data_IF_251810959819
#
_entry.id   IF_251810959819
#
_cell.length_a   1.000
_cell.length_b   1.000
_cell.length_c   1.000
_cell.angle_alpha   90.00
_cell.angle_beta   90.00
_cell.angle_gamma   90.00
#
_symmetry.space_group_name_H-M   'P 1'
#
loop_
_entity.id
_entity.type
_entity.pdbx_description
1 polymer ?
#
# COMPACT_ATOMS: atom_id res chain seq x y z
N UNK A 1 33.62 17.36 -71.82
CA UNK A 1 33.05 17.77 -70.23
C UNK A 1 32.08 16.93 -70.70
N UNK A 2 31.32 16.71 -68.88
CA UNK A 2 30.30 15.38 -69.45
C UNK A 2 30.39 14.43 -69.21
N UNK A 3 31.24 13.97 -68.01
CA UNK A 3 31.00 12.25 -67.46
C UNK A 3 30.42 12.35 -66.42
N UNK A 4 30.56 13.51 -65.76
CA UNK A 4 30.06 13.33 -63.78
C UNK A 4 28.56 12.94 -64.17
N UNK A 5 27.45 13.26 -64.46
CA UNK A 5 26.02 12.78 -64.41
C UNK A 5 25.27 11.76 -64.60
N UNK A 6 26.51 10.84 -65.05
CA UNK A 6 25.78 9.82 -65.21
C UNK A 6 26.29 8.64 -63.58
N UNK A 7 27.12 8.72 -63.22
CA UNK A 7 27.64 8.26 -61.59
C UNK A 7 26.89 9.03 -60.72
N UNK A 8 26.59 10.17 -60.58
CA UNK A 8 25.88 10.83 -59.61
C UNK A 8 24.28 9.97 -59.60
N UNK A 9 23.48 9.69 -60.30
CA UNK A 9 22.27 9.01 -60.26
C UNK A 9 22.58 7.47 -60.20
N UNK A 10 23.67 6.84 -60.74
CA UNK A 10 23.91 5.45 -59.92
C UNK A 10 24.13 5.66 -58.15
N UNK A 11 25.48 6.57 -57.70
CA UNK A 11 25.48 6.53 -56.51
C UNK A 11 24.26 7.14 -55.42
N UNK A 12 23.36 7.86 -55.55
CA UNK A 12 22.23 8.11 -55.28
C UNK A 12 21.25 6.82 -54.44
N UNK A 13 20.96 6.32 -55.96
CA UNK A 13 20.32 4.69 -56.12
C UNK A 13 21.26 3.77 -54.97
N UNK A 14 22.30 3.28 -55.30
CA UNK A 14 22.66 2.93 -54.08
C UNK A 14 22.97 3.25 -52.76
N UNK A 15 22.93 4.50 -52.04
CA UNK A 15 22.74 5.10 -50.89
C UNK A 15 21.35 4.94 -50.24
N UNK A 16 20.46 4.15 -51.27
CA UNK A 16 18.57 4.44 -50.61
C UNK A 16 18.67 3.28 -50.71
N UNK A 17 19.28 2.43 -51.66
CA UNK A 17 19.26 0.76 -51.23
C UNK A 17 19.94 0.34 -50.20
N UNK A 18 21.31 0.84 -49.66
CA UNK A 18 21.79 0.59 -48.75
C UNK A 18 20.81 1.44 -47.05
N UNK A 19 20.40 2.35 -47.92
CA UNK A 19 19.22 3.16 -46.38
C UNK A 19 18.43 2.20 -45.71
N UNK A 20 17.31 1.77 -47.28
CA UNK A 20 16.33 0.68 -46.77
C UNK A 20 16.73 -0.73 -46.96
N UNK A 21 17.69 -1.27 -47.09
CA UNK A 21 18.17 -2.73 -46.41
C UNK A 21 18.65 -2.33 -45.05
N UNK A 22 19.40 -1.54 -44.73
CA UNK A 22 20.03 -1.17 -43.09
C UNK A 22 18.69 -1.33 -42.35
N UNK A 23 17.33 -0.51 -42.75
CA UNK A 23 16.58 -0.22 -42.11
C UNK A 23 15.60 -1.73 -42.33
N UNK A 24 15.22 -2.49 -43.26
CA UNK A 24 15.09 -3.48 -43.25
C UNK A 24 15.24 -4.84 -42.23
N UNK A 25 17.07 -4.45 -41.97
CA UNK A 25 17.67 -5.31 -40.91
C UNK A 25 17.63 -4.97 -39.35
N UNK A 26 17.27 -3.65 -39.44
CA UNK A 26 17.28 -2.97 -37.82
C UNK A 26 15.64 -3.67 -37.36
N UNK A 27 14.47 -3.16 -38.49
CA UNK A 27 13.25 -3.75 -38.22
C UNK A 27 13.57 -4.78 -37.73
N UNK A 28 13.88 -6.11 -38.52
CA UNK A 28 14.07 -7.75 -38.42
C UNK A 28 14.81 -7.97 -37.03
N UNK A 29 15.58 -7.91 -36.63
CA UNK A 29 16.53 -7.63 -35.54
C UNK A 29 15.59 -7.21 -34.66
N UNK A 30 14.79 -6.42 -34.20
CA UNK A 30 14.30 -5.53 -33.14
C UNK A 30 12.85 -6.27 -33.22
N UNK A 31 12.27 -6.94 -34.32
CA UNK A 31 11.18 -7.54 -33.93
C UNK A 31 11.56 -8.85 -33.56
N UNK A 32 12.91 -9.20 -34.16
CA UNK A 32 13.06 -10.71 -32.98
C UNK A 32 13.90 -10.38 -31.62
N UNK A 33 14.00 -9.63 -31.41
CA UNK A 33 14.51 -8.95 -29.90
C UNK A 33 13.13 -8.81 -29.40
N UNK A 34 12.22 -8.40 -29.51
CA UNK A 34 10.68 -7.71 -28.41
C UNK A 34 9.46 -9.70 -28.43
N UNK A 35 10.09 -10.18 -30.19
CA UNK A 35 9.66 -11.79 -29.95
C UNK A 35 10.23 -12.78 -28.77
N UNK A 36 11.05 -12.39 -28.76
CA UNK A 36 12.09 -13.20 -28.05
C UNK A 36 12.06 -13.06 -26.36
N UNK A 37 12.24 -11.73 -26.41
CA UNK A 37 12.18 -11.01 -24.31
C UNK A 37 10.81 -11.00 -24.31
N UNK A 38 9.18 -11.02 -25.11
CA UNK A 38 7.99 -11.29 -24.67
C UNK A 38 7.90 -12.40 -24.72
N UNK A 39 8.41 -13.57 -25.43
CA UNK A 39 8.47 -15.32 -25.24
C UNK A 39 8.98 -15.35 -23.48
N UNK A 40 10.49 -14.50 -23.45
CA UNK A 40 10.76 -14.97 -22.10
C UNK A 40 9.66 -14.50 -21.08
N UNK A 41 9.47 -13.34 -20.96
CA UNK A 41 8.47 -12.79 -20.02
C UNK A 41 7.19 -14.10 -20.07
N UNK A 42 6.58 -13.97 -21.47
CA UNK A 42 5.33 -15.13 -21.23
C UNK A 42 5.61 -16.37 -20.92
N UNK A 43 6.80 -17.02 -20.71
CA UNK A 43 6.78 -18.23 -20.69
C UNK A 43 7.53 -18.70 -19.11
N UNK A 44 7.96 -17.60 -18.77
CA UNK A 44 8.74 -17.42 -17.24
C UNK A 44 7.69 -17.91 -16.20
N UNK A 45 7.73 -18.59 -15.63
CA UNK A 45 6.56 -18.76 -14.43
C UNK A 45 6.76 -18.09 -13.44
N UNK A 46 7.88 -17.41 -13.02
CA UNK A 46 7.99 -16.79 -12.21
C UNK A 46 7.20 -15.57 -12.18
N UNK A 47 7.26 -14.89 -13.34
CA UNK A 47 6.63 -13.46 -13.74
C UNK A 47 4.66 -14.00 -14.16
N UNK A 48 4.52 -15.03 -14.44
CA UNK A 48 3.05 -15.57 -14.19
C UNK A 48 2.59 -15.85 -12.76
N UNK A 49 3.20 -16.35 -12.04
CA UNK A 49 3.08 -16.74 -10.58
C UNK A 49 2.78 -15.00 -9.80
N UNK A 50 3.56 -14.04 -10.38
CA UNK A 50 3.56 -12.99 -9.50
C UNK A 50 2.04 -12.11 -10.28
N UNK A 51 2.26 -11.74 -11.57
CA UNK A 51 0.98 -11.57 -12.08
C UNK A 51 -0.28 -12.05 -11.30
N UNK A 52 -0.38 -13.05 -11.19
CA UNK A 52 -1.90 -13.98 -10.46
C UNK A 52 -1.94 -13.63 -9.80
N UNK A 53 -0.51 -13.39 -8.39
CA UNK A 53 -0.87 -12.70 -7.26
C UNK A 53 -1.32 -11.49 -7.29
N UNK A 54 -0.83 -10.41 -7.98
CA UNK A 54 -0.80 -9.55 -7.85
C UNK A 54 -2.76 -9.40 -8.88
N UNK A 55 -2.80 -9.92 -9.54
CA UNK A 55 -4.47 -10.17 -9.56
C UNK A 55 -5.37 -9.97 -8.74
N UNK A 56 -5.25 -11.76 -8.15
CA UNK A 56 -5.51 -11.88 -6.84
C UNK A 56 -6.01 -10.67 -5.70
N UNK A 57 -4.94 -10.12 -5.43
CA UNK A 57 -5.43 -8.96 -4.10
C UNK A 57 -6.00 -7.69 -5.07
N UNK A 58 -5.68 -7.54 -6.24
CA UNK A 58 -6.36 -6.25 -7.12
C UNK A 58 -7.87 -7.14 -6.65
N UNK A 59 -8.08 -7.85 -7.44
CA UNK A 59 -9.04 -8.67 -6.90
C UNK A 59 -10.36 -7.87 -5.59
N UNK A 60 -9.40 -8.52 -4.68
CA UNK A 60 -10.11 -8.27 -3.56
C UNK A 60 -10.02 -6.98 -2.69
N UNK A 61 -9.04 -5.74 -3.21
CA UNK A 61 -9.11 -4.69 -3.15
C UNK A 61 -9.87 -4.15 -3.49
N UNK A 62 -10.50 -4.49 -4.50
CA UNK A 62 -11.70 -3.62 -5.28
C UNK A 62 -13.48 -3.92 -4.29
N UNK A 63 -13.10 -5.01 -3.77
CA UNK A 63 -14.53 -5.72 -2.78
C UNK A 63 -15.02 -4.89 -1.34
N UNK A 64 -15.78 -5.12 -1.31
CA UNK A 64 -16.57 -3.63 -0.10
C UNK A 64 -15.96 -4.39 1.24
N UNK A 65 -15.64 -3.36 2.14
CA UNK A 65 -15.30 -4.03 3.53
C UNK A 65 -16.04 -5.13 4.14
N UNK A 66 -17.59 -4.97 3.91
CA UNK A 66 -18.55 -5.81 4.10
C UNK A 66 -18.50 -6.96 3.66
N UNK A 67 -18.49 -7.30 2.05
CA UNK A 67 -17.85 -8.50 1.37
C UNK A 67 -16.44 -9.27 2.02
N UNK A 68 -15.06 -8.18 2.35
CA UNK A 68 -14.26 -8.92 2.64
C UNK A 68 -14.35 -9.04 4.18
N UNK A 69 -15.43 -8.73 5.21
CA UNK A 69 -15.83 -9.55 6.46
C UNK A 69 -16.09 -10.56 6.01
N UNK A 70 -17.14 -10.68 5.49
CA UNK A 70 -17.81 -12.22 4.89
C UNK A 70 -16.69 -13.38 4.74
N UNK A 71 -15.75 -12.61 3.28
CA UNK A 71 -14.65 -13.62 2.89
C UNK A 71 -13.58 -13.93 3.76
N UNK A 72 -13.18 -13.35 4.84
CA UNK A 72 -12.66 -13.49 5.96
C UNK A 72 -12.95 -14.89 6.50
N UNK A 73 -14.19 -15.56 7.20
CA UNK A 73 -14.56 -16.29 7.70
C UNK A 73 -13.77 -17.79 6.86
N UNK A 74 -13.76 -17.49 4.96
CA UNK A 74 -13.95 -18.86 4.24
C UNK A 74 -12.25 -18.64 3.69
N UNK A 75 -11.79 -17.78 3.16
CA UNK A 75 -10.87 -17.27 2.78
C UNK A 75 -9.66 -17.02 3.81
N UNK A 76 -9.05 -18.04 4.52
CA UNK A 76 -7.74 -18.04 5.64
C UNK A 76 -6.81 -18.47 4.92
N UNK A 77 -5.62 -18.63 6.07
CA UNK A 77 -4.57 -19.10 5.59
C UNK A 77 -4.46 -20.53 5.44
N UNK A 78 -5.54 -21.30 5.49
CA UNK A 78 -5.30 -22.41 5.69
C UNK A 78 -5.66 -22.94 3.66
N UNK A 79 -5.71 -22.26 3.42
CA UNK A 79 -5.57 -22.29 1.64
C UNK A 79 -4.30 -22.70 1.62
N UNK A 80 -3.07 -22.15 2.42
CA UNK A 80 -1.62 -22.42 2.13
C UNK A 80 -1.64 -23.66 3.13
N UNK A 81 -0.67 -24.71 1.89
CA UNK A 81 0.38 -25.30 2.65
C UNK A 81 1.88 -25.21 2.18
N UNK A 82 2.72 -25.89 3.10
CA UNK A 82 4.17 -25.58 3.00
C UNK A 82 4.48 -26.01 1.35
N UNK A 83 3.79 -27.02 0.58
CA UNK A 83 4.32 -27.81 -0.24
C UNK A 83 2.82 -27.23 -1.44
N UNK A 84 2.48 -26.18 -1.26
CA UNK A 84 1.56 -25.86 -2.45
C UNK A 84 0.08 -25.21 -2.01
N UNK A 85 -0.75 -25.22 -2.34
CA UNK A 85 -2.09 -24.92 -2.10
C UNK A 85 -2.98 -26.46 -1.34
N UNK A 86 -3.62 -26.16 -0.30
CA UNK A 86 -4.98 -27.07 0.12
C UNK A 86 -5.98 -27.36 -0.66
N UNK A 87 -5.64 -28.48 -1.87
CA UNK A 87 -6.89 -28.19 -2.59
C UNK A 87 -8.33 -28.52 -2.34
N UNK A 88 -8.68 -29.42 -1.21
CA UNK A 88 -9.38 -29.62 -0.26
C UNK A 88 -10.05 -28.16 0.07
N UNK A 89 -9.66 -27.53 0.27
CA UNK A 89 -9.82 -25.95 0.86
C UNK A 89 -10.07 -24.76 -0.03
N UNK A 90 -9.54 -25.16 -1.09
CA UNK A 90 -9.54 -24.09 -2.16
C UNK A 90 -11.09 -24.79 -3.15
N UNK A 91 -11.50 -26.05 -3.19
CA UNK A 91 -12.57 -26.59 -3.66
C UNK A 91 -13.75 -26.45 -2.95
N UNK A 92 -13.60 -26.71 -1.42
CA UNK A 92 -14.93 -25.69 -0.32
C UNK A 92 -14.84 -24.26 -0.28
N UNK A 93 -14.02 -23.58 -0.91
CA UNK A 93 -13.98 -22.21 -1.09
C UNK A 93 -13.74 -21.47 -2.50
N UNK A 94 -14.20 -21.57 -3.42
CA UNK A 94 -14.22 -21.10 -4.71
C UNK A 94 -13.59 -19.59 -4.91
N UNK A 95 -14.76 -18.84 -3.89
CA UNK A 95 -14.89 -17.27 -3.98
C UNK A 95 -13.08 -16.80 -4.07
N UNK A 96 -12.24 -17.37 -3.09
CA UNK A 96 -11.29 -17.24 -2.39
C UNK A 96 -10.07 -17.36 -3.47
N UNK A 97 -10.68 -17.79 -5.12
CA UNK A 97 -9.88 -18.31 -5.84
C UNK A 97 -9.47 -17.55 -7.14
N UNK A 98 -8.26 -17.00 -7.80
CA UNK A 98 -7.85 -16.43 -9.25
C UNK A 98 -7.61 -17.33 -10.12
N UNK A 99 -8.29 -17.86 -11.53
CA UNK A 99 -7.74 -18.65 -12.48
C UNK A 99 -7.25 -17.88 -13.19
N UNK A 100 -6.21 -17.90 -13.60
CA UNK A 100 -5.83 -17.62 -15.19
C UNK A 100 -5.94 -18.59 -15.97
N UNK A 101 -5.82 -19.68 -16.08
CA UNK A 101 -5.91 -20.88 -17.05
C UNK A 101 -4.87 -21.60 -16.43
N UNK A 102 -3.54 -21.42 -16.72
CA UNK A 102 -2.37 -21.90 -16.38
C UNK A 102 -1.98 -21.72 -15.22
N UNK A 103 -2.30 -20.62 -14.05
CA UNK A 103 -1.71 -20.15 -13.19
C UNK A 103 -3.54 -19.64 -12.61
N UNK A 104 -2.99 -19.47 -10.97
CA UNK A 104 -4.30 -19.60 -10.26
C UNK A 104 -3.41 -18.96 -8.75
N UNK A 105 -4.01 -17.87 -8.46
CA UNK A 105 -4.12 -17.55 -7.03
C UNK A 105 -4.92 -17.99 -5.74
N UNK A 106 -4.74 -18.40 -4.88
CA UNK A 106 -5.18 -18.26 -3.74
C UNK A 106 -5.26 -17.06 -2.96
N UNK A 107 -6.23 -16.42 -2.27
CA UNK A 107 -6.44 -15.35 -1.54
C UNK A 107 -6.75 -14.96 0.19
N UNK A 108 -5.91 -15.00 1.09
CA UNK A 108 -6.45 -15.32 2.51
C UNK A 108 -6.80 -13.62 2.21
N UNK A 109 -8.18 -13.63 3.61
CA UNK A 109 -8.54 -12.07 4.09
C UNK A 109 -8.53 -12.17 5.53
N UNK A 110 -7.30 -11.30 6.16
CA UNK A 110 -7.48 -11.54 7.85
C UNK A 110 -7.78 -9.94 8.16
N UNK A 111 -8.28 -9.64 9.27
CA UNK A 111 -8.53 -7.90 9.42
C UNK A 111 -7.41 -7.67 10.15
N UNK A 112 -6.69 -6.41 10.25
CA UNK A 112 -5.54 -5.85 10.27
C UNK A 112 -6.06 -4.65 11.22
N UNK A 113 -5.40 -4.41 12.56
CA UNK A 113 -4.39 -5.28 13.08
C UNK A 113 -5.22 -6.66 13.50
N UNK A 114 -5.12 -8.08 13.79
CA UNK A 114 -5.88 -9.20 14.51
C UNK A 114 -6.12 -9.23 15.50
N UNK A 115 -7.67 -10.10 15.61
CA UNK A 115 -7.86 -10.06 16.93
C UNK A 115 -7.26 -9.98 18.39
N UNK A 116 -6.97 -9.22 19.12
CA UNK A 116 -6.33 -9.54 20.16
C UNK A 116 -5.07 -9.19 19.97
N UNK A 117 -4.50 -7.74 19.16
CA UNK A 117 -3.22 -7.29 19.04
C UNK A 117 -3.62 -5.99 19.31
N UNK A 118 -3.92 -5.54 20.56
CA UNK A 118 -3.45 -4.16 20.83
C UNK A 118 -3.08 -2.87 20.39
N UNK A 119 -2.36 -3.12 19.43
CA UNK A 119 -0.82 -2.14 18.82
C UNK A 119 -1.23 -1.96 17.26
N UNK A 120 -1.57 -0.65 16.68
CA UNK A 120 -1.28 -0.88 14.93
C UNK A 120 -0.26 0.11 14.75
N UNK A 121 0.77 -0.11 14.00
CA UNK A 121 1.81 0.13 13.58
C UNK A 121 1.74 0.62 11.75
N UNK A 122 1.83 2.41 11.50
CA UNK A 122 1.72 2.05 10.11
C UNK A 122 2.40 3.48 10.17
N UNK A 123 3.41 3.47 8.80
CA UNK A 123 4.18 4.70 8.32
C UNK A 123 3.25 5.86 7.17
N UNK A 124 3.31 6.94 7.39
CA UNK A 124 2.61 8.34 6.99
C UNK A 124 3.80 9.15 6.18
N UNK A 125 3.42 9.13 4.85
CA UNK A 125 4.14 9.98 4.36
C UNK A 125 4.60 11.41 4.58
N UNK A 126 5.14 12.10 4.70
CA UNK A 126 4.96 13.98 4.76
C UNK A 126 3.72 14.37 4.49
N UNK A 127 3.01 15.43 4.89
CA UNK A 127 2.01 15.98 4.60
C UNK A 127 1.10 14.84 4.05
N UNK A 128 1.09 13.92 5.23
CA UNK A 128 -0.06 12.78 4.39
C UNK A 128 -1.11 12.59 6.04
N UNK A 129 -2.08 11.94 5.98
CA UNK A 129 -3.16 11.83 6.57
C UNK A 129 -3.45 10.27 6.60
N UNK A 130 -3.44 9.31 7.54
CA UNK A 130 -4.05 8.49 7.95
C UNK A 130 -4.79 8.71 9.18
N UNK A 131 -6.03 7.76 8.73
CA UNK A 131 -7.65 7.54 9.36
C UNK A 131 -7.85 6.55 10.48
N UNK A 132 -7.50 6.59 11.69
CA UNK A 132 -8.03 5.38 12.75
C UNK A 132 -8.85 5.27 12.81
N UNK A 133 -9.59 4.11 12.45
CA UNK A 133 -10.95 3.51 12.84
C UNK A 133 -11.19 3.36 14.60
N UNK A 134 -12.35 4.25 15.16
CA UNK A 134 -12.39 4.39 16.67
C UNK A 134 -14.34 3.42 16.65
N UNK A 135 -14.71 2.90 16.08
CA UNK A 135 -15.70 3.00 15.66
C UNK A 135 -16.65 1.69 17.05
N UNK A 136 -15.60 1.27 17.27
CA UNK A 136 -15.91 -0.01 18.79
C UNK A 136 -15.32 0.06 19.64
N UNK A 137 -14.10 1.58 19.64
CA UNK A 137 -13.88 1.68 20.94
C UNK A 137 -14.75 2.16 22.17
N UNK A 138 -14.87 2.09 23.28
CA UNK A 138 -15.76 2.49 24.09
C UNK A 138 -15.46 3.51 24.86
N UNK A 139 -16.59 4.00 25.78
CA UNK A 139 -16.32 5.46 26.80
C UNK A 139 -14.97 4.48 27.82
N UNK A 140 -13.75 5.16 27.93
CA UNK A 140 -12.79 5.20 28.79
C UNK A 140 -11.82 4.06 28.70
N UNK A 141 -11.74 3.57 27.15
CA UNK A 141 -10.80 3.62 26.57
C UNK A 141 -9.56 4.81 26.27
N UNK A 142 -8.48 4.38 26.15
CA UNK A 142 -7.29 5.44 25.81
C UNK A 142 -6.83 4.99 24.89
N UNK A 143 -6.55 5.99 23.68
CA UNK A 143 -6.03 5.77 22.27
C UNK A 143 -4.39 6.43 22.69
N UNK A 144 -3.18 5.65 23.27
CA UNK A 144 -1.76 6.43 23.47
C UNK A 144 -1.79 6.40 21.49
N UNK A 145 -1.03 7.47 20.87
CA UNK A 145 -0.45 7.43 19.79
C UNK A 145 0.89 8.01 20.35
N UNK A 146 1.88 6.77 19.69
CA UNK A 146 2.88 7.21 19.36
C UNK A 146 3.78 7.64 18.06
N UNK A 147 4.72 8.46 17.85
CA UNK A 147 4.99 8.76 16.61
C UNK A 147 6.90 9.24 16.80
N UNK A 148 6.91 8.52 15.66
CA UNK A 148 8.61 8.90 15.20
C UNK A 148 8.70 9.60 14.00
N UNK A 149 9.61 10.97 14.04
CA UNK A 149 9.57 11.34 12.44
C UNK A 149 10.64 10.81 11.94
N UNK A 150 10.07 10.56 10.77
CA UNK A 150 11.26 9.52 9.77
C UNK A 150 11.10 10.07 8.09
N UNK A 151 12.44 10.40 7.29
CA UNK A 151 12.50 10.48 6.45
C UNK A 151 13.38 9.54 5.01
N UNK A 152 14.25 10.21 4.17
CA UNK A 152 14.87 8.66 3.29
C UNK A 152 16.02 8.48 3.98
N UNK A 153 16.51 9.23 5.38
CA UNK A 153 18.18 9.12 5.99
C UNK A 153 17.73 8.14 7.23
N UNK A 154 16.16 8.50 7.53
CA UNK A 154 16.24 7.98 9.05
C UNK A 154 15.33 8.33 10.11
N UNK A 155 15.62 8.61 11.20
CA UNK A 155 15.38 9.84 12.14
C UNK A 155 15.07 10.79 11.44
N UNK A 156 14.17 11.95 11.69
CA UNK A 156 13.57 13.44 11.32
C UNK A 156 12.74 14.17 12.59
N UNK A 157 12.83 15.45 12.42
CA UNK A 157 11.55 16.20 12.70
C UNK A 157 10.70 15.75 12.30
N UNK A 158 9.80 15.56 12.89
CA UNK A 158 8.24 15.44 12.45
C UNK A 158 6.79 16.21 13.63
N UNK A 159 6.68 17.07 13.32
CA UNK A 159 5.21 17.67 13.95
C UNK A 159 3.91 16.48 13.80
N UNK A 160 2.69 16.41 14.59
CA UNK A 160 1.54 15.98 14.49
C UNK A 160 0.82 17.14 14.73
N UNK A 161 -0.48 16.47 13.46
CA UNK A 161 -1.76 17.21 13.73
C UNK A 161 -2.74 16.46 13.54
N UNK A 162 -3.50 16.03 14.86
CA UNK A 162 -4.24 15.32 15.27
C UNK A 162 -5.93 15.85 15.11
N UNK A 163 -7.27 15.06 14.44
CA UNK A 163 -8.18 15.35 14.48
C UNK A 163 -8.86 14.29 14.94
N UNK A 164 -9.79 14.62 15.96
CA UNK A 164 -10.55 13.46 17.12
C UNK A 164 -12.30 13.34 16.56
N UNK A 165 -12.69 13.44 15.94
CA UNK A 165 -14.27 12.86 15.87
C UNK A 165 -14.81 12.07 16.58
N UNK A 166 -15.62 13.13 17.32
CA UNK A 166 -16.86 12.37 18.44
C UNK A 166 -18.18 12.73 18.19
N UNK A 167 -19.05 11.80 18.40
CA UNK A 167 -20.31 11.91 18.73
C UNK A 167 -20.85 12.27 19.78
N UNK A 168 -21.76 13.38 20.38
CA UNK A 168 -22.11 13.50 21.73
C UNK A 168 -23.61 13.45 21.91
N UNK A 169 -24.56 12.55 22.31
CA UNK A 169 -25.98 13.11 21.93
C UNK A 169 -26.15 12.84 20.25
N UNK A 170 -26.78 13.78 19.73
CA UNK A 170 -26.97 14.34 18.76
C UNK A 170 -25.61 14.81 17.91
N UNK A 171 -25.15 15.37 18.41
CA UNK A 171 -24.00 16.40 17.77
C UNK A 171 -22.61 16.03 17.56
N UNK A 172 -21.92 15.86 16.34
CA UNK A 172 -21.05 15.83 16.10
C UNK A 172 -19.84 16.76 16.45
N UNK A 173 -18.72 17.02 17.46
CA UNK A 173 -17.47 16.96 17.75
C UNK A 173 -16.40 16.74 16.78
N UNK A 174 -15.78 18.18 17.00
CA UNK A 174 -14.48 17.52 16.48
C UNK A 174 -13.16 18.90 17.79
N UNK A 175 -12.37 17.54 17.83
CA UNK A 175 -11.19 18.14 18.82
C UNK A 175 -10.04 18.08 17.80
N UNK A 176 -9.66 19.23 17.57
CA UNK A 176 -7.94 19.35 17.19
C UNK A 176 -6.62 19.77 17.91
N UNK A 177 -6.10 19.05 17.94
CA UNK A 177 -4.75 19.47 18.67
C UNK A 177 -3.83 19.24 18.03
N UNK A 178 -2.52 20.22 18.17
CA UNK A 178 -0.99 20.04 17.19
C UNK A 178 0.15 19.76 18.31
N UNK A 179 0.47 18.41 18.35
CA UNK A 179 1.80 17.97 18.85
C UNK A 179 3.33 17.79 18.23
N UNK A 180 3.71 18.32 18.98
CA UNK A 180 5.20 18.50 18.73
C UNK A 180 6.13 17.55 19.27
N UNK A 181 7.31 17.02 18.57
CA UNK A 181 7.74 15.98 18.58
C UNK A 181 8.71 16.26 20.73
N UNK A 182 9.30 15.49 21.85
CA UNK A 182 10.08 15.94 22.78
C UNK A 182 11.37 16.02 22.33
N UNK A 183 12.13 17.41 22.34
CA UNK A 183 13.45 18.13 22.17
C UNK A 183 14.49 16.44 23.20
N UNK A 184 14.30 16.29 23.92
CA UNK A 184 14.97 15.23 24.18
C UNK A 184 15.18 14.12 23.27
N UNK A 185 14.90 13.83 22.30
CA UNK A 185 15.15 12.68 21.33
C UNK A 185 16.15 13.11 20.78
N UNK A 186 16.66 12.28 19.90
CA UNK A 186 17.88 12.55 18.92
C UNK A 186 17.38 13.28 17.49
N UNK A 187 16.04 12.86 17.25
CA UNK A 187 15.42 13.59 15.74
C UNK A 187 14.18 14.42 16.30
N UNK A 188 14.61 15.28 17.28
CA UNK A 188 13.88 16.31 17.75
C UNK A 188 14.21 17.65 18.07
N UNK A 189 15.56 17.83 17.22
CA UNK A 189 16.88 18.73 17.47
C UNK A 189 16.14 19.55 17.05
N UNK A 190 15.71 20.19 15.65
CA UNK A 190 15.64 21.17 15.33
C UNK A 190 13.85 21.29 14.08
N UNK A 191 12.96 22.34 14.30
CA UNK A 191 12.33 22.11 13.50
C UNK A 191 12.81 23.04 12.42
N UNK A 192 12.24 22.35 10.79
CA UNK A 192 11.96 23.23 9.62
C UNK A 192 11.87 24.30 9.34
N UNK A 193 12.31 25.26 9.09
CA UNK A 193 12.29 26.89 9.08
C UNK A 193 10.93 27.06 8.38
N UNK A 194 10.19 27.71 9.29
CA UNK A 194 8.83 28.16 8.82
C UNK A 194 7.49 27.80 9.83
N UNK A 195 8.18 26.73 10.78
CA UNK A 195 7.81 26.18 11.97
C UNK A 195 7.55 26.99 13.09
N UNK A 196 7.14 27.47 13.66
CA UNK A 196 7.12 27.79 15.05
C UNK A 196 6.85 27.01 16.34
N UNK A 197 7.74 26.80 17.08
CA UNK A 197 7.60 26.05 18.31
C UNK A 197 6.73 27.48 19.14
N UNK A 198 5.72 26.47 19.81
CA UNK A 198 4.58 26.68 21.06
C UNK A 198 3.52 27.31 20.48
N UNK A 199 3.18 27.24 19.13
CA UNK A 199 2.01 28.12 19.55
C UNK A 199 0.80 26.64 19.38
N UNK A 200 0.05 26.65 20.27
CA UNK A 200 -1.22 25.66 20.37
C UNK A 200 -0.92 24.39 20.82
N UNK A 201 0.30 23.80 21.47
CA UNK A 201 1.11 22.57 21.24
C UNK A 201 1.47 21.74 22.71
N UNK A 202 0.11 20.60 22.95
CA UNK A 202 0.21 19.57 23.74
C UNK A 202 1.73 19.19 23.54
N UNK A 203 2.10 19.22 24.68
CA UNK A 203 3.97 18.34 25.20
C UNK A 203 3.38 17.20 25.05
N UNK A 204 4.60 16.36 24.37
CA UNK A 204 4.66 14.60 24.35
C UNK A 204 5.28 14.47 25.69
N UNK A 205 4.60 12.97 26.00
CA UNK A 205 5.44 12.47 26.35
C UNK A 205 6.66 11.13 25.85
N UNK A 206 7.90 10.77 26.76
CA UNK A 206 8.65 9.66 25.80
C UNK A 206 8.53 8.47 26.52
N UNK A 207 8.34 7.82 25.22
CA UNK A 207 8.18 6.40 25.17
C UNK A 207 9.65 5.70 24.45
N UNK A 208 10.39 5.61 24.96
CA UNK A 208 11.79 4.96 24.43
C UNK A 208 11.90 6.15 22.92
N UNK A 209 12.17 5.38 22.02
CA UNK A 209 12.38 6.62 21.30
C UNK A 209 11.34 7.52 20.15
N UNK A 210 9.98 7.62 20.99
CA UNK A 210 8.72 7.84 20.16
C UNK A 210 8.21 9.06 21.14
N UNK A 211 7.93 10.09 20.44
CA UNK A 211 6.87 10.81 20.97
C UNK A 211 5.81 10.58 20.88
N UNK A 212 5.05 10.51 22.32
CA UNK A 212 3.29 9.92 22.74
C UNK A 212 2.33 11.38 23.13
N UNK A 213 1.23 10.96 22.55
CA UNK A 213 0.00 11.61 23.48
C UNK A 213 -1.18 10.73 23.56
N UNK A 214 -2.12 10.55 24.57
CA UNK A 214 -2.96 10.19 24.60
C UNK A 214 -4.38 10.59 24.54
N UNK A 215 -5.24 10.21 23.46
CA UNK A 215 -6.43 10.45 23.29
C UNK A 215 -7.53 9.96 23.84
N UNK A 216 -7.74 10.57 25.14
CA UNK A 216 -8.91 10.29 25.83
C UNK A 216 -10.27 9.84 25.21
N UNK A 217 -11.36 8.58 25.08
CA UNK A 217 -11.96 8.37 24.54
C UNK A 217 -13.38 8.48 25.98
N UNK A 218 -14.06 10.20 25.56
CA UNK A 218 -15.03 10.68 26.26
C UNK A 218 -16.19 10.24 26.18
N UNK A 219 -16.39 10.05 24.82
CA UNK A 219 -17.79 10.03 24.28
C UNK A 219 -18.28 8.56 23.24
N UNK A 220 -18.75 9.24 22.28
CA UNK A 220 -18.83 7.89 21.00
C UNK A 220 -18.10 8.29 20.14
N UNK A 221 -16.96 7.51 19.87
CA UNK A 221 -15.91 8.00 19.03
C UNK A 221 -16.05 7.31 17.66
N UNK A 222 -15.43 7.93 16.65
CA UNK A 222 -15.39 7.42 15.85
C UNK A 222 -14.67 7.16 14.29
N UNK A 223 -13.74 8.71 14.69
CA UNK A 223 -12.45 8.83 13.77
C UNK A 223 -11.20 9.24 14.56
N UNK A 224 -9.86 8.56 14.20
CA UNK A 224 -8.84 9.73 14.98
C UNK A 224 -8.02 9.96 13.50
N UNK A 225 -8.09 11.32 13.27
CA UNK A 225 -7.12 11.79 12.04
C UNK A 225 -6.21 12.03 12.73
N UNK A 226 -4.86 11.54 11.59
CA UNK A 226 -3.31 12.07 12.42
C UNK A 226 -2.47 12.49 10.91
N UNK A 227 -2.11 13.61 11.28
CA UNK A 227 -1.36 14.39 9.96
C UNK A 227 0.18 15.15 9.94
N UNK A 228 0.91 14.25 9.57
CA UNK A 228 2.29 14.34 9.58
C UNK A 228 3.15 15.65 8.64
N UNK A 229 3.80 16.35 9.81
CA UNK A 229 3.70 17.64 9.19
C UNK A 229 5.49 17.85 8.91
N UNK A 230 5.79 18.62 7.92
CA UNK A 230 6.99 18.56 7.95
C UNK A 230 7.96 17.15 7.14
N UNK A 231 8.26 16.17 7.94
CA UNK A 231 8.42 15.27 7.44
C UNK A 231 7.45 13.93 7.58
N UNK A 232 8.25 12.25 7.11
CA UNK A 232 7.19 11.37 7.31
C UNK A 232 6.96 11.26 8.70
N UNK A 233 6.20 10.30 9.09
CA UNK A 233 5.64 9.57 10.55
C UNK A 233 6.13 8.42 10.58
N UNK A 234 6.48 7.78 11.39
CA UNK A 234 6.44 6.10 11.53
C UNK A 234 5.14 6.20 13.17
N UNK A 235 4.31 5.71 12.68
CA UNK A 235 3.21 5.56 14.13
C UNK A 235 3.13 4.19 14.69
N UNK A 236 2.72 4.48 16.18
CA UNK A 236 2.70 3.07 17.15
C UNK A 236 1.55 3.78 17.55
N UNK A 237 0.29 3.40 17.59
CA UNK A 237 -0.97 3.54 18.20
C UNK A 237 -1.57 1.94 18.88
N UNK A 238 -1.69 2.69 20.16
CA UNK A 238 -1.86 1.28 21.05
C UNK A 238 -2.86 1.68 22.00
N UNK A 239 -4.44 0.90 22.22
CA UNK A 239 -5.23 1.01 22.57
C UNK A 239 -4.61 0.24 23.99
N UNK A 240 -5.79 1.01 24.99
CA UNK A 240 -6.13 0.10 26.34
C UNK A 240 -6.92 -1.16 26.21
N UNK A 241 -8.14 -0.86 25.21
CA UNK A 241 -9.11 -1.93 24.99
C UNK A 241 -8.94 -2.59 23.93
N UNK A 242 -10.07 -3.40 23.02
CA UNK A 242 -9.92 -4.08 21.96
C UNK A 242 -10.07 -3.19 20.64
N UNK A 243 -8.73 -2.95 19.54
CA UNK A 243 -8.95 -2.73 18.45
C UNK A 243 -9.64 -2.26 18.06
N UNK A 244 -10.71 -1.43 17.41
CA UNK A 244 -11.29 -1.68 15.89
C UNK A 244 -10.48 -2.00 14.87
N UNK A 245 -11.16 -2.87 13.65
CA UNK A 245 -10.39 -2.99 12.87
C UNK A 245 -9.88 -2.10 11.96
N UNK A 246 -8.64 -1.57 11.54
CA UNK A 246 -7.99 -0.60 10.75
C UNK A 246 -8.50 -1.40 9.39
N UNK A 247 -8.22 -1.68 9.28
CA UNK A 247 -8.96 -2.46 7.79
C UNK A 247 -8.85 -4.15 7.48
N UNK A 248 -8.44 -4.97 6.30
CA UNK A 248 -8.01 -5.90 5.87
C UNK A 248 -6.76 -5.93 5.40
N UNK A 249 -6.40 -7.18 5.69
CA UNK A 249 -4.74 -7.59 4.74
C UNK A 249 -5.30 -8.67 3.94
N UNK A 250 -5.06 -8.82 2.70
CA UNK A 250 -5.05 -9.18 2.02
C UNK A 250 -3.71 -9.98 1.71
N UNK A 251 -3.90 -11.28 1.74
CA UNK A 251 -2.31 -12.15 1.05
C UNK A 251 -2.97 -13.16 -0.05
N UNK A 252 -2.33 -12.38 -1.23
CA UNK A 252 -2.56 -13.09 -2.74
C UNK A 252 -1.41 -14.22 -2.42
N UNK A 253 -1.54 -15.47 -2.87
CA UNK A 253 -0.47 -16.32 -3.35
C UNK A 253 -0.68 -16.88 -4.56
N UNK A 254 0.40 -16.42 -5.91
CA UNK A 254 0.40 -16.96 -6.75
C UNK A 254 0.91 -18.33 -7.44
N UNK A 255 0.34 -19.07 -8.43
CA UNK A 255 1.10 -20.65 -8.37
C UNK A 255 1.23 -20.62 -10.24
N UNK A 256 2.03 -21.18 -10.72
CA UNK A 256 1.70 -21.74 -11.88
C UNK A 256 1.26 -23.47 -12.21
N UNK A 257 0.26 -23.40 -12.37
CA UNK A 257 0.26 -25.34 -12.66
C UNK A 257 1.00 -25.83 -13.56
N UNK A 258 1.62 -26.81 -12.22
CA UNK A 258 2.38 -28.01 -12.68
C UNK A 258 1.68 -28.31 -14.28
N UNK A 259 1.86 -28.15 -15.44
CA UNK A 259 1.43 -29.30 -16.52
C UNK A 259 1.89 -29.08 -17.97
N UNK A 260 3.03 -28.55 -18.42
CA UNK A 260 3.54 -28.44 -19.57
C UNK A 260 3.66 -30.15 -20.27
N UNK A 261 2.57 -30.52 -20.52
CA UNK A 261 2.93 -31.36 -21.64
C UNK A 261 3.69 -31.78 -22.98
N UNK A 262 5.26 -32.16 -22.63
CA UNK A 262 5.99 -31.83 -23.68
C UNK A 262 7.36 -31.95 -22.47
N UNK A 263 7.11 -33.96 -22.95
CA UNK A 263 8.32 -34.85 -22.40
C UNK A 263 9.50 -34.71 -21.60
N UNK A 264 8.70 -35.04 -20.37
CA UNK A 264 9.52 -34.98 -19.18
C UNK A 264 8.77 -34.84 -17.30
N UNK A 265 8.65 -35.87 -17.21
CA UNK A 265 7.71 -35.77 -15.81
C UNK A 265 9.06 -35.70 -14.76
N UNK A 266 9.04 -33.79 -14.20
CA UNK A 266 9.84 -33.58 -12.70
C UNK A 266 8.54 -33.44 -12.22
N UNK A 267 7.75 -35.04 -11.38
CA UNK A 267 7.70 -35.03 -10.04
C UNK A 267 8.68 -34.41 -9.06
N UNK A 268 8.42 -33.09 -8.66
CA UNK A 268 9.26 -32.92 -7.61
C UNK A 268 10.11 -31.01 -8.47
N UNK A 269 9.28 -30.70 -9.36
CA UNK A 269 9.62 -29.20 -9.81
C UNK A 269 8.90 -28.48 -8.99
N UNK A 270 9.23 -27.71 -8.28
CA UNK A 270 8.81 -26.42 -7.43
C UNK A 270 7.95 -25.87 -8.30
N UNK A 271 6.76 -25.75 -7.79
CA UNK A 271 5.79 -24.74 -8.48
C UNK A 271 6.36 -23.66 -7.99
N UNK A 272 6.67 -22.90 -9.24
CA UNK A 272 6.98 -21.21 -8.79
C UNK A 272 6.02 -20.62 -8.11
N UNK A 273 6.27 -20.33 -7.27
CA UNK A 273 5.07 -19.67 -5.99
C UNK A 273 5.51 -17.69 -5.93
N UNK A 274 4.50 -16.96 -5.80
CA UNK A 274 4.54 -15.89 -5.40
C UNK A 274 3.98 -15.32 -4.46
N UNK A 275 3.64 -14.90 -3.33
CA UNK A 275 2.90 -13.92 -2.66
C UNK A 275 3.07 -12.55 -2.77
N UNK A 276 1.84 -11.57 -2.30
CA UNK A 276 1.56 -10.26 -2.25
C UNK A 276 0.46 -10.37 -1.64
N UNK A 277 1.20 -9.28 -0.40
CA UNK A 277 0.51 -8.43 0.49
C UNK A 277 -0.34 -7.30 0.64
N UNK A 278 -0.94 -7.11 0.75
CA UNK A 278 -1.49 -5.43 0.65
C UNK A 278 -2.71 -5.35 1.75
N UNK A 279 -2.85 -3.98 2.00
CA UNK A 279 -3.60 -3.83 3.15
C UNK A 279 -4.92 -2.70 2.28
N UNK A 280 -5.48 -3.13 3.18
CA UNK A 280 -7.27 -2.22 2.76
C UNK A 280 -7.56 -1.34 4.00
N UNK A 281 -7.29 -0.10 3.72
CA UNK A 281 -8.03 0.57 4.88
C UNK A 281 -9.63 0.47 5.16
N UNK A 282 -9.80 0.11 5.97
CA UNK A 282 -11.39 0.71 6.47
C UNK A 282 -11.49 1.89 6.55
N UNK A 283 -11.31 3.11 6.16
CA UNK A 283 -12.05 4.17 5.72
C UNK A 283 -11.09 4.95 4.89
N UNK A 284 -12.01 5.57 3.80
CA UNK A 284 -11.03 6.47 2.76
C UNK A 284 -10.38 7.77 3.59
N UNK A 285 -9.08 7.18 2.51
CA UNK A 285 -7.94 8.28 2.98
C UNK A 285 -8.29 9.64 2.62
N UNK A 286 -8.54 10.62 3.38
CA UNK A 286 -9.11 12.04 2.88
C UNK A 286 -8.06 12.89 2.12
N UNK A 287 -8.13 13.23 1.05
CA UNK A 287 -7.37 13.53 0.14
C UNK A 287 -6.20 15.37 1.38
N UNK A 288 -5.22 15.67 1.16
CA UNK A 288 -4.06 16.47 1.59
C UNK A 288 -5.02 18.08 1.72
N UNK A 289 -5.77 18.37 0.48
CA UNK A 289 -6.50 19.49 0.32
C UNK A 289 -8.15 19.27 1.48
N UNK A 290 -8.80 18.54 1.71
CA UNK A 290 -9.61 18.52 3.23
C UNK A 290 -8.87 18.65 3.96
N UNK A 291 -7.65 17.97 4.73
CA UNK A 291 -7.00 18.46 5.80
C UNK A 291 -6.55 19.77 5.48
N UNK A 292 -6.16 20.58 4.60
CA UNK A 292 -5.82 21.79 4.61
C UNK A 292 -6.76 22.74 5.29
N UNK A 293 -7.52 22.81 4.68
CA UNK A 293 -8.85 23.22 4.94
C UNK A 293 -9.62 23.10 6.51
N UNK A 294 -8.58 21.82 7.07
CA UNK A 294 -9.25 22.11 8.32
C UNK A 294 -8.61 21.81 9.30
N UNK A 295 -7.17 22.00 8.45
CA UNK A 295 -5.73 22.47 9.43
C UNK A 295 -5.17 24.02 9.57
N UNK A 296 -6.03 24.63 8.86
CA UNK A 296 -5.74 25.85 8.70
C UNK A 296 -6.92 26.79 9.55
N UNK A 297 -6.09 27.23 10.47
CA UNK A 297 -6.67 28.83 11.41
C UNK A 297 -7.81 29.77 11.14
N UNK A 298 -8.09 29.53 9.62
CA UNK A 298 -8.39 30.33 8.45
C UNK A 298 -9.72 29.67 7.72
N UNK A 299 -9.53 28.41 7.20
CA UNK A 299 -9.57 27.65 6.44
C UNK A 299 -11.64 27.39 7.21
N UNK A 300 -11.95 27.58 6.26
CA UNK A 300 -13.47 27.39 6.22
C UNK A 300 -13.91 26.28 5.23
N UNK A 301 -14.39 25.11 5.67
CA UNK A 301 -15.12 24.12 4.41
C UNK A 301 -16.58 24.34 4.68
N UNK A 302 -17.00 25.01 3.30
CA UNK A 302 -18.76 25.75 3.34
C UNK A 302 -18.88 23.95 2.35
N UNK A 303 -19.67 23.42 2.77
CA UNK A 303 -20.41 22.24 2.20
C UNK A 303 -21.30 22.91 1.10
N UNK A 304 -21.32 23.16 0.01
CA UNK A 304 -22.65 23.67 -0.65
C UNK A 304 -23.23 22.24 -1.24
#
# INVERSE_FOLDING_TARGET
>A
MNKLNQQAGQTLLIIIFAITLGLVALVGVSTRIVTSTRRVFIDNAYYKAQAVAEAGAEKFLLKSNADLATLKVGCTTSLYTGDGFNTTELTAHPECVVDLGESRAAVAVEAYPSAGINTYEVNSPANSTILINLLNATSGNDVRVCWQGVNSLGPAYAEILSFYYSKDGSDYLLTQQKHECKGSLSWCGSPPAGYSANDGIEDANVDGDYSCFDVRITDTPQILNLMSLGNGSSYKITFTGAVSSQGYKITSVGEVKSGATGGGSLAGSTATRKKVVVEKSSMPNLGSWFNFAVASESGKIVAE
#
